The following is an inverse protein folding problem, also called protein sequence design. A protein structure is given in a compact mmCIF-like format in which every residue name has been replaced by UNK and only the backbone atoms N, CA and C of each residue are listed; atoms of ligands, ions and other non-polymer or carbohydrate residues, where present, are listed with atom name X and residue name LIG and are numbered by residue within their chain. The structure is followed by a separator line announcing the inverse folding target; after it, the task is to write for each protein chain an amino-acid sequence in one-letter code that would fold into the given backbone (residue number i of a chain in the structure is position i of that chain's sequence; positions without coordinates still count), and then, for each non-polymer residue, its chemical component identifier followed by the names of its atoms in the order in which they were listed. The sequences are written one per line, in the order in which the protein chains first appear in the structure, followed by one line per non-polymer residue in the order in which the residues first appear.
data_IF_928967733381
#
_entry.id   IF_928967733381
#
_cell.length_a   1.000
_cell.length_b   1.000
_cell.length_c   1.000
_cell.angle_alpha   90.00
_cell.angle_beta   90.00
_cell.angle_gamma   90.00
#
_symmetry.space_group_name_H-M   'P 1'
#
loop_
_entity.id
_entity.type
_entity.pdbx_description
1 polymer ?
#
# COMPACT_ATOMS: atom_id res chain seq x y z
N UNK A 1 10.06 -20.11 -7.43
CA UNK A 1 9.25 -19.14 -6.23
C UNK A 1 9.77 -17.72 -6.72
N UNK A 2 9.75 -16.93 -6.72
CA UNK A 2 9.92 -15.21 -7.50
C UNK A 2 9.66 -14.70 -5.75
N UNK A 3 10.75 -14.16 -5.52
CA UNK A 3 10.98 -12.52 -4.86
C UNK A 3 10.04 -11.98 -5.16
N UNK A 4 8.77 -11.66 -5.55
CA UNK A 4 8.42 -10.45 -5.69
C UNK A 4 8.42 -9.20 -4.47
N UNK A 5 9.45 -8.85 -5.19
CA UNK A 5 9.23 -7.03 -4.34
C UNK A 5 7.98 -6.78 -3.40
N UNK A 6 8.26 -6.93 -2.00
CA UNK A 6 7.16 -7.05 -1.19
C UNK A 6 7.16 -5.47 -0.41
N UNK A 7 7.33 -4.56 -1.09
CA UNK A 7 7.56 -3.19 -1.27
C UNK A 7 7.45 -2.39 -2.37
N UNK A 8 6.48 -1.40 -2.72
CA UNK A 8 6.45 -0.79 -4.03
C UNK A 8 6.32 0.84 -3.39
N UNK A 9 6.78 1.83 -4.21
CA UNK A 9 6.65 3.24 -3.56
C UNK A 9 5.05 3.31 -3.97
N UNK A 10 4.56 4.53 -3.66
CA UNK A 10 2.64 4.65 -3.06
C UNK A 10 1.92 4.99 -4.94
N UNK A 11 3.06 5.52 -5.57
CA UNK A 11 2.65 5.62 -6.95
C UNK A 11 2.39 3.88 -7.97
N UNK A 12 4.01 3.20 -7.35
CA UNK A 12 3.28 2.24 -8.34
C UNK A 12 2.43 1.34 -7.62
N UNK A 13 2.07 1.62 -6.29
CA UNK A 13 0.58 0.33 -5.92
C UNK A 13 -0.61 1.14 -6.11
N UNK A 14 -0.31 2.74 -6.18
CA UNK A 14 -1.37 3.09 -7.13
C UNK A 14 -2.07 2.45 -8.42
N UNK A 15 -1.01 2.40 -9.04
CA UNK A 15 -1.11 1.41 -10.83
C UNK A 15 -1.06 0.49 -10.06
N UNK A 16 -0.65 -0.39 -9.30
CA UNK A 16 -1.17 -2.06 -9.45
C UNK A 16 -1.97 -2.41 -8.70
N UNK A 17 -2.72 -1.88 -7.67
CA UNK A 17 -3.68 -2.19 -7.11
C UNK A 17 -5.01 -1.07 -7.39
N UNK A 18 -4.82 -0.33 -7.95
CA UNK A 18 -6.02 0.35 -8.58
C UNK A 18 -6.75 1.49 -7.87
N UNK A 19 -6.07 1.98 -6.13
CA UNK A 19 -6.28 2.44 -5.42
C UNK A 19 -5.70 3.97 -5.43
N UNK A 20 -6.16 4.87 -5.40
CA UNK A 20 -5.41 6.30 -5.40
C UNK A 20 -4.49 6.31 -4.53
N UNK A 21 -3.14 7.14 -4.44
CA UNK A 21 -1.88 7.15 -3.23
C UNK A 21 -2.65 8.03 -2.03
N UNK A 22 -3.46 8.83 -1.91
CA UNK A 22 -4.45 9.27 -1.00
C UNK A 22 -4.89 8.44 0.03
N UNK A 23 -5.14 7.33 -0.67
CA UNK A 23 -6.28 6.24 0.26
C UNK A 23 -5.08 5.01 0.72
N UNK A 24 -3.85 5.18 0.18
CA UNK A 24 -3.13 4.17 0.57
C UNK A 24 -2.43 4.88 1.77
N UNK A 25 -2.05 5.84 1.45
CA UNK A 25 -1.78 7.45 2.64
C UNK A 25 -2.34 7.01 4.05
N UNK A 26 -3.60 7.36 3.64
CA UNK A 26 -4.42 6.97 4.80
C UNK A 26 -4.13 5.65 5.69
N UNK A 27 -4.14 4.49 4.99
CA UNK A 27 -4.22 3.79 5.34
C UNK A 27 -2.88 3.30 5.78
N UNK A 28 -1.56 3.70 5.65
CA UNK A 28 -0.66 4.19 6.30
C UNK A 28 -1.04 4.33 7.44
N UNK A 29 -1.17 6.15 7.55
CA UNK A 29 -1.78 6.62 8.78
C UNK A 29 -2.27 6.27 9.42
N UNK A 30 -3.43 5.22 9.69
CA UNK A 30 -4.13 4.38 9.98
C UNK A 30 -3.55 3.42 10.76
N UNK A 31 -2.42 2.73 10.13
CA UNK A 31 -1.36 1.76 10.84
C UNK A 31 -1.96 0.30 10.29
N UNK A 32 -2.82 0.68 8.98
CA UNK A 32 -3.74 -0.36 8.38
C UNK A 32 -2.44 -1.35 7.47
N UNK A 33 -1.42 -0.97 7.00
CA UNK A 33 -0.64 -1.00 6.12
C UNK A 33 0.51 -0.89 6.43
N UNK A 34 2.23 -1.60 6.37
CA UNK A 34 3.30 -1.01 6.52
C UNK A 34 3.72 -0.52 5.98
N UNK A 35 4.61 0.59 6.68
CA UNK A 35 5.30 1.45 5.01
C UNK A 35 6.90 1.56 6.08
N UNK A 36 7.56 1.97 4.67
CA UNK A 36 9.11 2.70 5.03
C UNK A 36 8.55 3.81 5.31
N UNK A 37 9.38 4.60 6.03
CA UNK A 37 9.64 6.18 5.61
C UNK A 37 10.87 6.62 5.80
N UNK A 38 11.20 7.65 5.04
CA UNK A 38 12.62 8.19 4.84
C UNK A 38 12.20 9.87 5.11
N UNK A 39 13.24 10.00 6.11
CA UNK A 39 12.99 11.76 6.46
C UNK A 39 11.54 12.04 6.35
N UNK A 40 10.18 11.70 7.27
CA UNK A 40 8.82 11.78 7.52
C UNK A 40 8.37 11.55 5.94
N UNK A 41 8.82 10.87 4.69
CA UNK A 41 7.96 10.41 3.25
C UNK A 41 7.77 9.33 3.29
N UNK A 42 6.47 8.72 2.87
CA UNK A 42 6.51 7.37 2.84
C UNK A 42 7.40 6.40 1.80
N UNK A 43 8.26 6.11 1.39
CA UNK A 43 9.18 5.63 0.71
C UNK A 43 8.55 4.55 -0.59
N UNK A 44 8.34 3.46 0.63
CA UNK A 44 7.71 1.97 0.28
C UNK A 44 6.30 1.94 1.07
N UNK A 45 5.81 0.92 0.72
CA UNK A 45 4.41 0.18 1.23
C UNK A 45 4.71 -1.12 1.18
N UNK A 46 3.62 -1.88 1.90
CA UNK A 46 3.88 -3.11 1.79
C UNK A 46 3.11 -3.37 0.96
N UNK A 47 2.91 -4.44 0.03
CA UNK A 47 2.29 -4.88 -1.16
C UNK A 47 1.04 -5.66 -0.52
N UNK A 48 2.06 -6.81 0.37
CA UNK A 48 0.83 -7.57 0.56
C UNK A 48 -0.51 -7.14 1.90
N UNK A 49 0.07 -6.51 2.67
CA UNK A 49 -1.07 -5.47 3.72
C UNK A 49 -2.11 -4.71 2.36
N UNK A 50 -1.19 -4.27 1.49
CA UNK A 50 -2.02 -3.32 0.78
C UNK A 50 -3.56 -4.44 0.01
N UNK A 51 -3.24 -5.12 -0.80
CA UNK A 51 -3.71 -6.49 -1.49
C UNK A 51 -5.03 -6.76 -0.97
N UNK A 52 -4.82 -7.39 0.66
CA UNK A 52 -5.65 -7.42 1.85
C UNK A 52 -6.07 -6.60 2.45
N UNK A 53 -6.16 -5.08 2.15
CA UNK A 53 -6.55 -3.98 2.69
C UNK A 53 -7.50 -3.34 1.55
N UNK A 54 -7.11 -3.95 0.45
CA UNK A 54 -7.86 -3.42 -0.97
C UNK A 54 -8.74 -4.40 -1.24
N UNK A 55 -8.78 -5.79 -1.06
CA UNK A 55 -9.85 -6.85 -0.89
C UNK A 55 -11.15 -6.52 0.01
N UNK A 56 -10.60 -6.32 0.97
CA UNK A 56 -11.61 -6.14 2.36
C UNK A 56 -12.35 -4.54 1.79
N UNK A 57 -11.91 -3.66 1.03
CA UNK A 57 -12.52 -2.38 0.94
C UNK A 57 -13.36 -2.57 -0.39
N UNK A 58 -12.86 -3.42 -1.28
CA UNK A 58 -13.86 -3.58 -2.60
C UNK A 58 -15.02 -4.77 -2.26
N UNK A 59 -15.03 -5.71 -1.12
CA UNK A 59 -15.69 -6.51 -0.69
C UNK A 59 -16.94 -5.72 0.41
N UNK A 60 -16.42 -4.56 0.89
CA UNK A 60 -17.52 -3.61 1.70
C UNK A 60 -18.75 -2.59 0.72
N UNK A 61 -18.22 -2.44 -0.50
CA UNK A 61 -19.05 -1.95 -1.40
C UNK A 61 -20.28 -3.13 -2.15
#
# INVERSE_FOLDING_TARGET
MSLAKLWYSPEDAESKFGVSKKLILKWVEDGLVRCEQDCGRVVSVNSDDLALKVEEYVKKC
#
